data_IF_332709089767
#
_entry.id   IF_332709089767
#
_cell.length_a   1.000
_cell.length_b   1.000
_cell.length_c   1.000
_cell.angle_alpha   90.00
_cell.angle_beta   90.00
_cell.angle_gamma   90.00
#
_symmetry.space_group_name_H-M   'P 1'
#
loop_
_entity.id
_entity.type
_entity.pdbx_description
1 polymer ?
#
# COMPACT_ATOMS: atom_id res chain seq x y z
N UNK A 1 12.19 11.53 15.21
CA UNK A 1 11.38 11.94 14.81
C UNK A 1 10.64 10.96 13.70
N UNK A 2 9.43 10.63 14.41
CA UNK A 2 8.67 9.31 14.43
C UNK A 2 7.45 9.95 13.74
N UNK A 3 6.81 10.23 12.76
CA UNK A 3 5.27 10.27 12.18
C UNK A 3 5.45 9.15 11.10
N UNK A 4 4.29 8.43 11.20
CA UNK A 4 4.13 7.00 10.60
C UNK A 4 4.09 7.14 9.47
N UNK A 5 5.36 6.17 8.97
CA UNK A 5 5.95 6.04 7.28
C UNK A 5 4.56 4.99 7.23
N UNK A 6 3.59 4.79 7.25
CA UNK A 6 3.07 3.89 6.28
C UNK A 6 1.64 4.29 5.40
N UNK A 7 0.87 4.20 4.78
CA UNK A 7 0.24 4.07 4.23
C UNK A 7 -1.17 4.09 4.77
N UNK A 8 -1.95 5.26 4.85
CA UNK A 8 -3.16 5.66 5.71
C UNK A 8 -4.36 4.82 5.43
N UNK A 9 -4.06 4.66 3.53
CA UNK A 9 -5.66 3.72 3.39
C UNK A 9 -6.85 4.04 3.25
N UNK A 10 -7.75 3.59 2.92
CA UNK A 10 -9.39 3.95 3.02
C UNK A 10 -9.79 2.20 3.82
N UNK A 11 -10.48 2.15 4.65
CA UNK A 11 -10.95 0.97 5.65
C UNK A 11 -12.15 0.84 4.46
N UNK A 12 -12.88 -0.62 3.82
CA UNK A 12 -13.94 -0.79 3.72
C UNK A 12 -14.71 -1.67 4.78
N UNK A 13 -16.21 -1.81 4.39
CA UNK A 13 -16.89 -2.53 5.00
C UNK A 13 -16.61 -3.73 5.82
N UNK A 14 -15.62 -4.24 5.21
CA UNK A 14 -15.10 -5.73 5.19
C UNK A 14 -13.58 -5.58 6.19
N UNK A 15 -12.79 -4.57 6.54
CA UNK A 15 -12.00 -4.45 7.21
C UNK A 15 -10.72 -4.87 5.89
N UNK A 16 -11.12 -4.47 4.59
CA UNK A 16 -10.18 -4.65 3.70
C UNK A 16 -9.63 -2.91 3.66
N UNK A 17 -8.49 -2.41 2.82
CA UNK A 17 -7.94 -1.40 3.02
C UNK A 17 -7.45 -1.10 1.44
N UNK A 18 -7.71 0.11 1.11
CA UNK A 18 -7.24 0.47 -0.07
C UNK A 18 -6.50 1.70 -0.40
N UNK A 19 -5.38 1.58 -1.08
CA UNK A 19 -4.49 2.60 -1.00
C UNK A 19 -4.68 3.04 -2.72
N UNK A 20 -4.26 4.48 -2.57
CA UNK A 20 -4.93 4.80 -3.70
C UNK A 20 -3.70 5.94 -4.25
N UNK A 21 -2.74 5.59 -4.99
CA UNK A 21 -1.34 6.20 -5.44
C UNK A 21 -1.72 7.44 -5.86
N UNK A 22 -2.90 7.98 -6.25
CA UNK A 22 -2.91 9.22 -6.60
C UNK A 22 -3.33 10.26 -5.23
N UNK A 23 -3.62 9.68 -3.90
CA UNK A 23 -4.60 10.16 -2.51
C UNK A 23 -2.84 10.54 -2.26
N UNK A 24 -1.77 8.80 -2.29
CA UNK A 24 -1.01 8.52 -1.36
C UNK A 24 0.31 8.87 -2.15
N UNK A 25 0.72 9.91 -2.43
CA UNK A 25 2.10 9.93 -3.29
C UNK A 25 2.79 9.60 -2.45
N UNK A 26 3.99 8.74 -3.01
CA UNK A 26 5.01 8.20 -2.21
C UNK A 26 6.66 7.66 -3.32
N UNK A 27 7.41 8.55 -2.94
CA UNK A 27 9.02 8.55 -3.72
C UNK A 27 9.06 7.24 -3.76
N UNK A 28 9.92 6.59 -5.06
CA UNK A 28 10.06 5.09 -5.64
C UNK A 28 10.84 4.38 -4.62
N UNK A 29 11.88 5.66 -4.58
CA UNK A 29 13.38 4.90 -3.38
C UNK A 29 12.76 4.85 -1.92
N UNK A 30 11.43 5.08 -1.60
CA UNK A 30 10.52 5.32 -0.09
C UNK A 30 9.61 4.23 -0.02
N UNK A 31 9.02 3.79 -1.50
CA UNK A 31 8.04 2.89 -1.47
C UNK A 31 8.28 1.68 -1.32
N UNK A 32 8.63 0.70 -1.23
CA UNK A 32 9.16 -0.13 -0.41
C UNK A 32 9.36 -0.48 0.92
N UNK A 33 9.68 0.54 1.57
CA UNK A 33 10.53 0.37 2.67
C UNK A 33 8.67 1.38 3.79
N UNK A 34 7.76 1.61 3.19
CA UNK A 34 7.03 2.34 3.64
C UNK A 34 5.96 1.27 3.40
N UNK A 35 5.60 0.57 2.37
CA UNK A 35 5.13 -0.50 2.03
C UNK A 35 5.23 -1.93 2.94
N UNK A 36 6.35 -1.93 3.40
CA UNK A 36 6.91 -3.04 4.67
C UNK A 36 6.15 -3.17 5.65
N UNK A 37 6.21 -1.51 5.83
CA UNK A 37 6.24 -0.89 7.59
C UNK A 37 4.72 -0.88 7.31
N UNK A 38 3.72 -0.64 6.46
CA UNK A 38 2.29 -0.91 6.44
C UNK A 38 1.74 -2.07 6.28
N UNK A 39 2.01 -3.27 5.72
CA UNK A 39 1.72 -4.46 6.24
C UNK A 39 1.77 -5.18 7.00
N UNK A 40 3.02 -4.80 8.03
CA UNK A 40 3.24 -5.28 9.57
C UNK A 40 1.96 -4.49 10.23
N UNK A 41 1.66 -3.30 9.78
CA UNK A 41 1.03 -2.46 10.48
C UNK A 41 -0.22 -3.21 10.42
N UNK A 42 -0.83 -3.14 9.06
CA UNK A 42 -2.08 -3.99 9.26
C UNK A 42 -2.38 -5.38 9.30
N UNK A 43 -1.16 -6.28 9.18
CA UNK A 43 -1.06 -7.43 9.92
C UNK A 43 -1.89 -7.60 11.54
N UNK A 44 -0.79 -6.32 11.96
CA UNK A 44 -1.21 -6.20 13.52
C UNK A 44 -2.63 -5.95 13.68
N UNK A 45 -3.23 -5.05 13.13
CA UNK A 45 -4.74 -4.66 12.89
C UNK A 45 -5.77 -5.54 12.34
N UNK A 46 -4.74 -6.91 12.20
CA UNK A 46 -6.07 -7.72 11.29
C UNK A 46 -7.00 -7.38 10.01
N UNK A 47 -6.34 -6.24 8.99
CA UNK A 47 -6.87 -6.00 8.01
C UNK A 47 -7.09 -7.70 7.12
N UNK A 48 -7.96 -7.55 6.74
CA UNK A 48 -8.64 -8.72 5.67
C UNK A 48 -7.98 -8.72 4.02
N UNK A 49 -7.75 -7.89 3.51
CA UNK A 49 -7.41 -7.47 2.32
C UNK A 49 -7.11 -6.35 1.94
N UNK A 50 -5.91 -6.16 1.59
CA UNK A 50 -5.05 -4.89 0.72
C UNK A 50 -5.00 -4.50 -0.69
N UNK A 51 -5.21 -3.48 -0.91
CA UNK A 51 -5.85 -2.83 -2.62
C UNK A 51 -4.83 -2.00 -2.77
N UNK A 52 -4.05 -1.86 -3.97
CA UNK A 52 -3.37 -0.79 -4.15
C UNK A 52 -3.82 -0.58 -5.86
N UNK A 53 -4.35 1.01 -5.91
CA UNK A 53 -5.14 1.65 -6.98
C UNK A 53 -3.90 2.47 -7.51
N UNK A 54 -2.97 1.96 -8.57
CA UNK A 54 -1.85 2.11 -8.95
C UNK A 54 -2.31 2.78 -10.44
N UNK A 55 -1.68 4.19 -10.74
CA UNK A 55 -2.10 5.09 -11.53
C UNK A 55 -0.68 4.92 -12.55
N UNK A 56 -1.34 5.25 -13.91
CA UNK A 56 0.22 4.62 -14.64
C UNK A 56 1.42 5.30 -14.39
N UNK A 57 1.48 7.19 -14.23
CA UNK A 57 2.39 7.53 -13.48
C UNK A 57 3.10 7.16 -12.13
N UNK A 58 2.49 6.12 -11.83
CA UNK A 58 3.26 5.47 -10.33
C UNK A 58 3.52 4.16 -11.25
N UNK A 59 3.48 3.81 -12.17
CA UNK A 59 3.72 2.60 -12.44
C UNK A 59 4.93 1.48 -12.23
N UNK A 60 5.76 2.61 -11.30
CA UNK A 60 7.07 2.06 -11.09
C UNK A 60 6.70 1.45 -9.48
N UNK A 61 5.72 1.18 -8.89
CA UNK A 61 4.96 0.70 -7.75
C UNK A 61 4.32 -0.91 -8.07
N UNK A 62 4.00 -1.09 -9.47
CA UNK A 62 3.97 -2.22 -10.23
C UNK A 62 4.84 -3.73 -9.22
N UNK A 63 6.13 -3.25 -10.21
CA UNK A 63 6.95 -4.61 -9.71
C UNK A 63 7.39 -4.92 -8.40
N UNK A 64 7.33 -2.94 -7.79
CA UNK A 64 7.63 -3.88 -6.35
C UNK A 64 6.38 -4.39 -5.47
N UNK A 65 5.48 -4.15 -5.53
CA UNK A 65 3.81 -4.97 -5.48
C UNK A 65 3.93 -5.98 -5.65
N UNK A 66 4.10 -6.91 -7.09
CA UNK A 66 4.26 -8.12 -7.26
C UNK A 66 5.46 -8.92 -6.44
N UNK A 67 6.56 -8.33 -6.17
CA UNK A 67 7.57 -9.36 -5.50
C UNK A 67 7.40 -9.17 -3.97
N UNK A 68 6.68 -8.74 -3.57
CA UNK A 68 5.73 -8.47 -2.45
C UNK A 68 4.12 -9.47 -2.03
N UNK A 69 4.27 -9.64 -3.94
CA UNK A 69 3.12 -11.18 -3.13
C UNK A 69 1.87 -10.49 -3.88
N UNK A 70 1.61 -9.29 -3.69
CA UNK A 70 0.00 -8.76 -4.64
C UNK A 70 -0.17 -9.38 -5.91
N UNK A 71 -1.33 -9.74 -6.17
CA UNK A 71 -1.86 -10.41 -7.60
C UNK A 71 -2.86 -9.23 -8.67
N UNK A 72 -2.64 -8.84 -9.40
CA UNK A 72 -3.36 -8.11 -10.51
C UNK A 72 -4.77 -8.30 -10.68
N UNK A 73 -5.87 -7.49 -10.08
CA UNK A 73 -7.01 -7.22 -10.48
C UNK A 73 -7.54 -5.74 -10.99
N UNK A 74 -8.76 -6.27 -11.50
CA UNK A 74 -9.06 -4.47 -12.04
C UNK A 74 -10.70 -4.01 -11.78
#
# INVERSE_FOLDING_TARGET
>A
MSADQTFQGVVDRYNGITVDSKDEPCDQNQFLTQLIISLRKWDDEQKRCIWFKVHIKDAAWVPVLANEGFNFHH
#
